data_IF_484507504912
#
_entry.id   IF_484507504912
#
_cell.length_a   1.000
_cell.length_b   1.000
_cell.length_c   1.000
_cell.angle_alpha   90.00
_cell.angle_beta   90.00
_cell.angle_gamma   90.00
#
_symmetry.space_group_name_H-M   'P 1'
#
loop_
_entity.id
_entity.type
_entity.pdbx_description
1 polymer ?
#
# COMPACT_ATOMS: atom_id res chain seq x y z
N UNK A 1 -5.56 -23.16 10.69
CA UNK A 1 -6.20 -22.13 9.39
C UNK A 1 -6.12 -21.09 10.22
N UNK A 2 -4.89 -19.79 9.58
CA UNK A 2 -5.47 -18.70 9.76
C UNK A 2 -6.49 -18.25 8.96
N UNK A 3 -7.10 -17.86 9.22
CA UNK A 3 -8.41 -16.73 8.83
C UNK A 3 -7.76 -15.58 8.34
N UNK A 4 -8.13 -15.77 6.82
CA UNK A 4 -7.71 -14.45 5.85
C UNK A 4 -8.77 -13.11 5.55
N UNK A 5 -9.01 -13.00 7.09
CA UNK A 5 -9.64 -11.63 7.46
C UNK A 5 -8.88 -10.09 7.41
N UNK A 6 -9.15 -9.85 6.38
CA UNK A 6 -8.54 -8.48 5.97
C UNK A 6 -7.29 -7.96 5.36
N UNK A 7 -7.25 -9.00 4.56
CA UNK A 7 -6.53 -9.06 3.14
C UNK A 7 -7.15 -7.48 2.14
N UNK A 8 -5.87 -6.54 1.77
CA UNK A 8 -6.57 -5.17 1.23
C UNK A 8 -7.13 -5.96 -0.15
N UNK A 9 -8.01 -5.59 -0.71
CA UNK A 9 -8.63 -5.82 -2.15
C UNK A 9 -7.60 -6.00 -3.20
N UNK A 10 -7.08 -5.37 -3.16
CA UNK A 10 -5.54 -5.69 -4.26
C UNK A 10 -5.14 -6.82 -4.09
N UNK A 11 -5.50 -7.70 -2.79
CA UNK A 11 -5.20 -9.28 -3.11
C UNK A 11 -6.00 -10.47 -3.50
N UNK A 12 -7.05 -9.76 -4.09
CA UNK A 12 -7.89 -10.79 -4.86
C UNK A 12 -7.68 -11.02 -6.38
N UNK A 13 -6.99 -10.85 -7.29
CA UNK A 13 -6.48 -10.11 -8.65
C UNK A 13 -5.97 -11.37 -8.93
N UNK A 14 -6.12 -11.93 -9.79
CA UNK A 14 -5.49 -13.33 -10.90
C UNK A 14 -4.39 -12.79 -11.29
N UNK A 15 -4.01 -11.71 -11.95
CA UNK A 15 -2.38 -11.78 -12.48
C UNK A 15 -1.57 -10.47 -11.95
N UNK A 16 -0.58 -10.51 -12.11
CA UNK A 16 0.21 -9.57 -11.99
C UNK A 16 -0.09 -8.27 -12.15
N UNK A 17 -0.38 -7.98 -13.39
CA UNK A 17 -0.76 -6.84 -14.28
C UNK A 17 -2.08 -5.92 -12.63
N UNK A 18 -3.12 -7.20 -13.13
CA UNK A 18 -4.20 -6.55 -12.02
C UNK A 18 -3.43 -5.93 -10.58
N UNK A 19 -3.00 -6.59 -9.73
CA UNK A 19 -2.14 -6.41 -8.91
C UNK A 19 -1.69 -4.83 -8.50
N UNK A 20 -0.65 -4.84 -9.70
CA UNK A 20 -0.19 -3.83 -10.07
C UNK A 20 -1.17 -2.15 -10.11
N UNK A 21 -2.02 -2.09 -11.15
CA UNK A 21 -3.09 -1.42 -11.55
C UNK A 21 -3.95 -1.33 -9.72
N UNK A 22 -4.59 -2.01 -9.52
CA UNK A 22 -5.58 -2.26 -8.49
C UNK A 22 -4.51 -1.55 -7.16
N UNK A 23 -3.33 -1.87 -6.73
CA UNK A 23 -2.29 -0.70 -6.16
C UNK A 23 -2.26 0.72 -6.28
N UNK A 24 -2.24 0.46 -7.71
CA UNK A 24 -2.35 2.40 -8.23
C UNK A 24 -3.74 2.76 -7.37
N UNK A 25 -4.72 2.11 -8.03
CA UNK A 25 -5.81 2.40 -7.99
C UNK A 25 -6.82 2.40 -6.59
N UNK A 26 -5.70 2.03 -5.43
CA UNK A 26 -5.81 2.10 -4.10
C UNK A 26 -5.26 3.38 -3.18
N UNK A 27 -4.42 4.30 -3.84
CA UNK A 27 -3.92 5.33 -3.94
C UNK A 27 -5.16 6.13 -3.07
N UNK A 28 -4.99 6.44 -1.42
CA UNK A 28 -6.03 7.59 -1.14
C UNK A 28 -7.20 7.14 -2.06
N UNK A 29 -7.82 5.90 -1.83
CA UNK A 29 -8.92 5.31 -1.89
C UNK A 29 -9.09 4.50 -0.82
N UNK A 30 -10.75 4.38 -0.46
CA UNK A 30 -11.07 3.40 0.20
C UNK A 30 -11.18 1.91 -0.04
N UNK A 31 -10.93 0.63 0.24
CA UNK A 31 -10.92 -0.77 0.02
C UNK A 31 -12.21 -0.60 -0.84
N UNK A 32 -12.95 -0.76 -0.61
CA UNK A 32 -14.51 -1.30 -1.20
C UNK A 32 -14.41 -0.11 -2.63
N UNK A 33 -14.12 1.15 -2.64
CA UNK A 33 -14.08 1.81 -3.77
C UNK A 33 -13.29 1.03 -4.44
N UNK A 34 -11.71 0.86 -4.25
CA UNK A 34 -10.97 0.52 -4.98
C UNK A 34 -11.19 -1.01 -5.47
N UNK A 35 -11.85 -1.88 -4.86
CA UNK A 35 -12.46 -3.18 -5.24
C UNK A 35 -13.16 -2.87 -6.92
N UNK A 36 -14.63 -2.01 -6.21
CA UNK A 36 -15.41 -1.50 -7.51
C UNK A 36 -14.67 -1.03 -8.41
N UNK A 37 -14.11 -0.43 -8.43
CA UNK A 37 -13.24 0.48 -9.71
C UNK A 37 -12.34 -0.37 -10.27
N UNK A 38 -12.09 -1.76 -9.76
CA UNK A 38 -10.87 -2.44 -10.45
C UNK A 38 -11.91 -3.64 -10.76
N UNK A 39 -13.00 -4.03 -10.30
CA UNK A 39 -13.63 -4.80 -10.93
C UNK A 39 -14.37 -4.77 -12.19
N UNK A 40 -14.68 -3.36 -12.06
CA UNK A 40 -15.30 -2.80 -13.57
C UNK A 40 -14.39 -2.65 -14.59
N UNK A 41 -12.98 -2.08 -13.92
CA UNK A 41 -12.10 -1.90 -15.38
C UNK A 41 -11.41 -3.30 -15.77
N UNK A 42 -11.32 -3.94 -14.82
CA UNK A 42 -10.88 -5.63 -15.29
C UNK A 42 -11.81 -6.51 -16.11
N UNK A 43 -13.16 -5.98 -15.87
CA UNK A 43 -14.17 -6.67 -16.72
C UNK A 43 -13.76 -5.94 -18.16
N UNK A 44 -13.71 -4.83 -18.62
CA UNK A 44 -13.08 -4.39 -19.94
C UNK A 44 -11.84 -4.56 -20.51
N UNK A 45 -10.99 -4.34 -19.61
CA UNK A 45 -9.64 -3.95 -19.89
C UNK A 45 -8.35 -5.36 -18.83
N UNK A 46 -8.55 -6.29 -19.15
CA UNK A 46 -8.25 -7.60 -18.41
C UNK A 46 -6.36 -7.62 -18.55
N UNK A 47 -5.81 -6.94 -19.61
CA UNK A 47 -4.45 -6.91 -19.87
C UNK A 47 -3.85 -5.39 -20.46
N UNK A 48 -2.77 -5.50 -19.86
CA UNK A 48 -1.97 -4.33 -20.25
C UNK A 48 -2.29 -3.74 -21.19
N UNK A 49 -2.09 -4.83 -23.02
CA UNK A 49 -2.22 -4.47 -24.01
C UNK A 49 -3.57 -3.74 -24.53
N UNK A 50 -5.24 -4.24 -23.74
CA UNK A 50 -6.45 -3.80 -23.58
C UNK A 50 -6.34 -2.21 -22.97
N UNK A 51 -5.77 -2.59 -22.28
CA UNK A 51 -5.92 -0.96 -21.02
C UNK A 51 -4.90 0.26 -21.42
N UNK A 52 -4.03 -0.18 -22.42
CA UNK A 52 -2.89 0.91 -23.18
C UNK A 52 -3.59 1.38 -24.52
N UNK A 53 -4.78 0.36 -24.81
CA UNK A 53 -5.21 1.05 -26.26
C UNK A 53 -6.55 1.74 -25.97
N UNK A 54 -7.08 2.05 -24.79
CA UNK A 54 -8.48 2.38 -23.91
C UNK A 54 -8.55 3.36 -24.38
N UNK A 55 -9.47 4.36 -24.70
CA UNK A 55 -10.30 5.99 -24.59
C UNK A 55 -9.65 6.18 -23.38
N UNK A 56 -9.17 7.27 -23.24
CA UNK A 56 -8.76 7.56 -21.64
C UNK A 56 -9.98 7.70 -20.76
N UNK A 57 -11.35 8.75 -21.36
CA UNK A 57 -12.84 8.93 -20.92
C UNK A 57 -13.74 7.64 -20.71
N UNK A 58 -13.19 6.80 -21.42
CA UNK A 58 -13.64 5.29 -21.04
C UNK A 58 -13.49 4.53 -19.59
N UNK A 59 -11.62 4.67 -19.55
CA UNK A 59 -10.75 4.34 -18.44
C UNK A 59 -12.02 5.06 -17.78
N UNK A 60 -11.69 6.77 -17.33
CA UNK A 60 -12.39 7.47 -15.99
C UNK A 60 -13.73 7.37 -15.67
N UNK A 61 -14.92 6.61 -16.60
CA UNK A 61 -15.79 6.12 -15.87
C UNK A 61 -16.01 4.65 -15.38
N UNK A 62 -15.01 4.01 -15.88
CA UNK A 62 -15.11 2.83 -15.55
C UNK A 62 -14.44 2.54 -13.97
N UNK A 63 -13.48 3.57 -13.38
CA UNK A 63 -12.47 4.10 -12.42
C UNK A 63 -13.24 5.23 -11.41
N UNK A 64 -14.08 5.69 -11.95
CA UNK A 64 -15.10 6.31 -10.85
C UNK A 64 -15.17 6.87 -9.40
N UNK A 65 -15.30 5.49 -9.02
CA UNK A 65 -15.28 5.14 -7.78
C UNK A 65 -14.34 5.58 -6.89
N UNK A 66 -12.58 5.24 -7.79
CA UNK A 66 -11.48 5.80 -6.72
C UNK A 66 -11.01 7.28 -6.67
N UNK A 67 -11.04 7.67 -5.96
CA UNK A 67 -10.53 9.01 -5.21
C UNK A 67 -9.30 8.95 -6.32
N UNK A 68 -9.80 10.57 -7.01
CA UNK A 68 -8.55 11.02 -7.83
C UNK A 68 -8.53 10.32 -9.41
N UNK A 69 -9.68 10.16 -9.50
CA UNK A 69 -9.86 8.78 -10.84
C UNK A 69 -9.32 9.29 -12.22
N UNK A 70 -9.49 10.95 -12.57
CA UNK A 70 -8.38 11.35 -13.51
C UNK A 70 -7.20 11.61 -13.72
N UNK A 71 -6.08 11.75 -12.79
CA UNK A 71 -5.22 11.40 -12.83
C UNK A 71 -4.74 9.85 -12.63
N UNK A 72 -5.30 9.14 -11.98
CA UNK A 72 -5.49 7.79 -12.20
C UNK A 72 -5.55 6.98 -13.11
N UNK A 73 -6.81 7.50 -14.25
CA UNK A 73 -6.50 7.26 -15.31
C UNK A 73 -5.40 7.15 -16.45
N UNK A 74 -4.73 8.87 -16.17
CA UNK A 74 -3.48 8.99 -17.11
C UNK A 74 -2.61 8.02 -16.12
N UNK A 75 -2.86 7.43 -15.14
CA UNK A 75 -1.46 6.68 -14.54
C UNK A 75 -1.14 5.60 -15.26
N UNK A 76 -2.33 4.79 -15.22
CA UNK A 76 -3.12 3.65 -15.12
C UNK A 76 -2.39 2.70 -17.11
N UNK A 77 -2.85 4.38 -17.71
CA UNK A 77 -2.73 4.49 -18.94
C UNK A 77 -1.25 3.95 -19.39
N UNK A 78 -0.53 5.55 -18.98
CA UNK A 78 0.79 5.28 -19.25
C UNK A 78 1.53 4.10 -18.45
N UNK A 79 1.15 3.85 -17.66
CA UNK A 79 1.96 2.26 -16.76
C UNK A 79 1.45 1.12 -17.82
N UNK A 80 0.54 0.79 -18.25
CA UNK A 80 -0.36 -0.06 -19.91
C UNK A 80 0.69 0.46 -20.86
N UNK A 81 1.02 1.23 -21.22
CA UNK A 81 1.87 1.38 -22.69
C UNK A 81 3.58 1.48 -22.05
N UNK A 82 3.93 1.74 -21.46
CA UNK A 82 5.24 1.12 -20.69
C UNK A 82 5.20 -0.47 -20.26
N UNK A 83 4.58 -1.08 -19.72
CA UNK A 83 4.49 -2.34 -19.71
C UNK A 83 4.48 -2.84 -20.86
N UNK A 84 3.84 -3.07 -21.74
CA UNK A 84 3.65 -3.12 -23.16
C UNK A 84 5.04 -2.93 -24.19
N UNK A 85 5.50 -1.46 -24.02
CA UNK A 85 6.64 -1.43 -24.86
C UNK A 85 8.11 -1.99 -24.43
N UNK A 86 8.37 -1.85 -23.27
CA UNK A 86 9.27 -2.29 -22.25
C UNK A 86 9.24 -3.20 -21.80
N UNK A 87 7.92 -4.00 -21.40
CA UNK A 87 8.26 -5.42 -20.40
C UNK A 87 7.41 -6.57 -21.04
N UNK A 88 7.11 -6.54 -21.90
CA UNK A 88 6.37 -7.47 -22.46
C UNK A 88 4.67 -7.55 -22.45
N UNK A 89 3.87 -6.86 -21.92
CA UNK A 89 2.71 -6.49 -21.11
C UNK A 89 2.95 -6.67 -19.94
N UNK A 90 3.76 -7.66 -19.10
CA UNK A 90 3.87 -7.83 -17.73
C UNK A 90 4.50 -7.02 -16.88
N UNK A 91 4.14 -6.84 -15.43
CA UNK A 91 4.81 -5.98 -14.23
C UNK A 91 6.28 -6.52 -14.12
N UNK A 92 7.16 -5.56 -14.29
CA UNK A 92 8.39 -5.87 -13.90
C UNK A 92 8.70 -6.55 -12.16
N UNK A 93 9.92 -7.14 -12.31
CA UNK A 93 10.04 -8.17 -10.68
C UNK A 93 11.15 -7.23 -10.16
N UNK A 94 11.46 -6.35 -9.94
CA UNK A 94 12.60 -5.59 -9.43
C UNK A 94 12.07 -3.92 -9.08
N UNK A 95 12.63 -3.93 -7.92
CA UNK A 95 12.05 -2.42 -7.33
C UNK A 95 12.16 -1.23 -7.96
N UNK A 96 13.42 -1.32 -8.65
CA UNK A 96 14.35 -0.06 -9.56
C UNK A 96 13.32 -0.04 -10.74
N UNK A 97 12.78 -0.92 -11.58
CA UNK A 97 12.01 -0.96 -12.58
C UNK A 97 10.41 -0.75 -12.18
N UNK A 98 9.92 -1.17 -10.94
CA UNK A 98 8.89 -0.64 -10.75
C UNK A 98 8.62 1.00 -10.28
N UNK A 99 10.08 1.29 -9.67
CA UNK A 99 9.74 2.78 -9.36
C UNK A 99 9.96 3.70 -10.48
N UNK A 100 10.43 2.76 -12.10
CA UNK A 100 10.27 3.99 -12.85
C UNK A 100 9.06 4.21 -13.50
N UNK A 101 8.13 3.10 -13.29
CA UNK A 101 6.44 3.24 -13.32
C UNK A 101 5.68 4.85 -13.04
N UNK A 102 5.05 5.72 -13.49
CA UNK A 102 4.27 6.86 -13.46
C UNK A 102 3.66 6.26 -12.04
N UNK A 103 3.55 7.29 -11.39
CA UNK A 103 2.73 7.32 -9.89
C UNK A 103 3.04 5.91 -9.15
N UNK A 104 4.06 5.38 -9.41
CA UNK A 104 4.39 4.04 -8.17
C UNK A 104 5.49 4.69 -7.49
N UNK A 105 5.37 4.55 -6.45
CA UNK A 105 6.26 5.15 -5.53
C UNK A 105 6.65 4.13 -4.35
N UNK A 106 7.24 3.90 -3.40
CA UNK A 106 7.95 2.86 -2.96
C UNK A 106 7.34 1.58 -2.20
N UNK A 107 6.19 2.38 -1.66
CA UNK A 107 4.80 1.74 -0.83
C UNK A 107 4.52 0.79 -1.80
N UNK A 108 4.19 1.17 -3.27
CA UNK A 108 3.55 0.70 -4.62
C UNK A 108 4.07 0.03 -4.75
N UNK A 109 5.20 0.02 -5.00
CA UNK A 109 6.66 -1.21 -5.46
C UNK A 109 6.44 -2.33 -4.52
N UNK A 110 6.43 -1.49 -3.19
CA UNK A 110 6.53 -3.08 -1.97
C UNK A 110 5.53 -3.93 -1.83
N UNK A 111 4.28 -3.55 -2.48
CA UNK A 111 2.97 -3.61 -2.34
C UNK A 111 2.98 -5.23 -3.63
N UNK A 112 3.62 -4.76 -4.80
CA UNK A 112 3.44 -5.27 -6.09
C UNK A 112 4.42 -6.54 -5.75
N UNK A 113 5.61 -6.16 -5.06
CA UNK A 113 6.37 -7.24 -4.85
C UNK A 113 6.07 -8.04 -4.00
N UNK A 114 5.36 -8.31 -2.84
CA UNK A 114 4.45 -8.86 -2.27
C UNK A 114 3.61 -9.81 -2.84
N UNK A 115 2.53 -8.94 -3.06
CA UNK A 115 1.55 -9.63 -3.60
C UNK A 115 1.35 -10.11 -4.73
N UNK A 116 1.94 -9.40 -5.94
CA UNK A 116 2.13 -9.98 -7.39
C UNK A 116 3.58 -11.18 -7.27
N UNK A 117 4.37 -11.04 -6.78
CA UNK A 117 5.58 -11.84 -6.84
C UNK A 117 6.18 -12.96 -5.55
N UNK A 118 5.28 -12.26 -4.95
CA UNK A 118 5.90 -13.54 -3.66
C UNK A 118 7.15 -13.37 -2.94
N UNK A 119 7.66 -12.02 -3.18
CA UNK A 119 9.33 -11.39 -2.82
C UNK A 119 8.56 -10.71 -1.67
N UNK A 120 10.23 -10.94 -0.71
CA UNK A 120 9.76 -10.16 0.40
C UNK A 120 9.70 -8.43 0.32
N UNK A 121 9.36 -7.87 0.74
CA UNK A 121 9.46 -6.50 0.87
C UNK A 121 8.51 -5.94 1.91
N UNK A 122 9.39 -4.75 2.26
CA UNK A 122 7.92 -4.22 3.78
C UNK A 122 7.37 -2.88 3.11
N UNK A 123 6.56 -3.07 2.80
CA UNK A 123 5.22 -1.96 2.53
C UNK A 123 5.40 -0.89 3.82
N UNK A 124 5.77 0.24 3.97
CA UNK A 124 5.71 1.04 4.83
C UNK A 124 4.99 2.02 4.45
N UNK A 125 3.93 2.90 4.91
CA UNK A 125 3.09 3.65 5.11
C UNK A 125 2.92 4.59 5.99
N UNK A 126 1.94 5.80 6.07
CA UNK A 126 2.02 6.88 6.80
C UNK A 126 1.30 5.96 9.02
N UNK A 127 0.88 4.75 8.79
CA UNK A 127 0.52 4.56 9.64
C UNK A 127 2.07 3.27 10.52
N UNK A 128 2.54 2.74 9.49
CA UNK A 128 3.36 1.96 9.68
C UNK A 128 5.00 2.82 10.45
N UNK A 129 5.04 3.77 9.47
CA UNK A 129 6.33 4.52 10.28
C UNK A 129 5.32 5.56 11.47
N UNK A 130 4.90 5.99 11.92
CA UNK A 130 4.16 6.71 12.73
C UNK A 130 4.16 5.71 13.82
N UNK A 131 3.77 4.11 13.92
CA UNK A 131 3.67 3.93 14.73
C UNK A 131 5.34 2.62 15.10
N UNK A 132 5.64 2.53 14.25
CA UNK A 132 7.26 1.77 14.66
C UNK A 132 8.11 3.19 15.55
N UNK A 133 7.77 4.39 15.12
CA UNK A 133 8.46 5.51 15.75
C UNK A 133 8.13 5.64 17.26
N UNK A 134 6.62 5.73 17.78
CA UNK A 134 6.05 5.86 19.20
C UNK A 134 5.91 4.40 19.59
N UNK A 135 6.55 3.27 19.36
CA UNK A 135 6.57 2.01 19.69
C UNK A 135 8.30 1.72 20.09
N UNK A 136 8.75 2.73 19.48
CA UNK A 136 10.52 2.92 19.95
C UNK A 136 10.98 1.58 19.25
N UNK A 137 10.58 0.95 18.13
CA UNK A 137 10.79 0.24 17.36
C UNK A 137 12.16 0.13 16.81
N UNK A 138 11.97 1.90 15.70
CA UNK A 138 12.59 2.52 15.18
C UNK A 138 12.98 4.27 15.38
N UNK A 139 13.84 4.75 15.01
CA UNK A 139 14.07 5.72 15.44
C UNK A 139 14.30 6.71 14.07
N UNK A 140 13.28 7.01 12.94
CA UNK A 140 13.45 7.38 11.76
C UNK A 140 12.58 8.82 11.08
N UNK A 141 13.30 9.59 10.10
CA UNK A 141 12.39 10.33 9.75
C UNK A 141 11.30 10.55 8.55
N UNK A 142 12.02 9.29 7.87
CA UNK A 142 11.19 9.32 6.33
C UNK A 142 10.82 7.74 6.70
N UNK A 143 9.73 7.25 6.00
CA UNK A 143 8.88 6.03 5.42
C UNK A 143 10.04 5.19 4.95
N UNK A 144 11.22 5.82 3.94
CA UNK A 144 12.37 4.89 3.33
C UNK A 144 13.13 4.61 4.38
N UNK A 145 13.60 5.21 5.52
CA UNK A 145 14.40 5.02 6.91
C UNK A 145 13.76 3.90 7.44
N UNK A 146 12.31 4.28 7.72
CA UNK A 146 11.87 2.95 8.50
C UNK A 146 11.96 1.77 8.01
N UNK A 147 11.72 1.69 6.26
CA UNK A 147 11.80 0.41 5.65
C UNK A 147 12.48 -0.26 5.89
N UNK A 148 14.29 0.42 5.87
CA UNK A 148 15.63 -0.09 6.14
C UNK A 148 15.86 -0.67 7.80
N UNK A 149 15.40 -0.11 8.31
CA UNK A 149 15.75 -0.25 9.91
C UNK A 149 14.38 -0.97 10.16
N UNK A 150 13.38 -1.50 9.82
CA UNK A 150 12.25 -2.44 10.27
C UNK A 150 12.63 -3.31 9.42
N UNK A 151 13.62 -3.38 8.52
CA UNK A 151 13.86 -4.70 7.41
C UNK A 151 15.11 -5.37 8.25
N UNK A 152 16.26 -4.49 9.30
CA UNK A 152 17.16 -5.26 10.12
C UNK A 152 16.51 -5.49 11.43
N UNK A 153 15.39 -4.94 12.38
CA UNK A 153 15.21 -5.13 13.07
C UNK A 153 13.91 -5.91 13.32
N UNK A 154 12.87 -6.61 12.09
CA UNK A 154 12.17 -7.41 12.41
C UNK A 154 12.63 -8.99 11.64
N UNK A 155 12.25 -10.04 11.57
CA UNK A 155 12.41 -11.41 10.84
C UNK A 155 11.62 -11.08 9.85
N UNK A 156 12.02 -11.67 8.57
CA UNK A 156 11.88 -11.74 7.37
C UNK A 156 10.09 -11.80 7.07
N UNK A 157 9.92 -12.89 7.42
CA UNK A 157 8.74 -13.87 7.85
C UNK A 157 7.37 -13.10 8.22
N UNK A 158 7.99 -12.24 9.11
CA UNK A 158 6.76 -11.23 10.06
C UNK A 158 6.62 -9.76 9.06
N UNK A 159 7.23 -9.58 8.06
CA UNK A 159 7.13 -8.05 7.46
C UNK A 159 5.83 -7.70 6.62
N UNK A 160 5.11 -8.66 6.12
CA UNK A 160 3.79 -8.64 5.46
C UNK A 160 2.82 -8.53 6.57
N UNK A 161 2.94 -9.18 7.85
CA UNK A 161 2.01 -9.25 8.83
C UNK A 161 2.24 -7.82 9.60
N UNK A 162 3.53 -7.44 9.85
CA UNK A 162 3.40 -6.21 10.76
C UNK A 162 2.77 -5.72 9.80
N UNK A 163 2.74 -5.08 8.73
CA UNK A 163 2.24 -3.76 7.67
C UNK A 163 0.55 -4.03 8.15
N UNK A 164 0.26 -5.18 8.02
CA UNK A 164 -0.91 -5.30 8.09
C UNK A 164 -1.64 -4.97 9.39
N UNK A 165 -0.87 -5.29 10.56
CA UNK A 165 -1.53 -5.19 11.96
C UNK A 165 -1.48 -4.13 11.87
N UNK A 166 -0.08 -3.04 11.62
CA UNK A 166 -0.06 -1.97 12.35
C UNK A 166 -0.78 -0.55 11.26
N UNK A 167 -1.13 -1.09 10.21
CA UNK A 167 -2.08 -0.72 9.38
C UNK A 167 -3.73 -0.27 10.14
N UNK A 168 -4.07 -1.67 10.51
CA UNK A 168 -5.15 -1.98 11.36
C UNK A 168 -5.37 -0.97 12.41
N UNK A 169 -4.74 -1.09 13.62
CA UNK A 169 -4.04 -0.57 14.20
C UNK A 169 -3.99 0.42 14.37
N UNK A 170 -3.27 1.39 13.68
CA UNK A 170 -3.32 2.71 13.54
C UNK A 170 -4.42 3.89 12.69
N UNK A 171 -5.30 2.98 12.06
CA UNK A 171 -6.75 3.40 11.91
C UNK A 171 -7.88 3.56 13.12
N UNK A 172 -7.82 2.74 13.81
CA UNK A 172 -8.51 1.93 14.92
C UNK A 172 -8.07 3.10 16.64
N UNK A 173 -7.09 2.43 16.40
CA UNK A 173 -6.20 3.02 18.00
C UNK A 173 -4.88 3.69 18.07
N UNK A 174 -4.01 3.65 17.24
CA UNK A 174 -3.32 4.56 17.36
C UNK A 174 -3.18 5.89 16.19
N UNK A 175 -3.98 6.38 16.05
CA UNK A 175 -4.54 7.51 15.22
C UNK A 175 -3.89 8.89 15.31
N UNK A 176 -3.47 9.17 14.12
CA UNK A 176 -2.40 10.90 13.94
C UNK A 176 -2.48 11.68 14.78
N UNK A 177 -3.92 11.86 15.09
CA UNK A 177 -4.09 13.25 16.25
C UNK A 177 -4.93 12.29 17.39
N UNK A 178 -4.87 12.29 18.83
CA UNK A 178 -5.40 11.85 19.51
C UNK A 178 -5.59 10.49 19.70
N UNK A 179 -4.93 9.84 19.29
CA UNK A 179 -4.50 8.05 19.17
C UNK A 179 -5.14 8.08 21.49
N UNK A 180 -5.78 6.77 20.99
CA UNK A 180 -6.65 6.37 22.13
C UNK A 180 -5.82 5.27 22.96
N UNK A 181 -5.24 5.89 23.53
CA UNK A 181 -3.77 5.06 24.19
C UNK A 181 -4.43 4.38 25.35
N UNK A 182 -5.59 4.94 26.29
CA UNK A 182 -6.09 4.30 27.11
C UNK A 182 -6.22 2.98 26.94
N UNK A 183 -6.82 2.87 25.59
CA UNK A 183 -7.64 1.21 24.65
C UNK A 183 -6.58 0.36 24.29
N UNK A 184 -5.18 1.25 23.91
CA UNK A 184 -4.17 0.52 23.69
C UNK A 184 -3.53 -0.43 24.53
N UNK A 185 -3.32 -1.90 24.07
CA UNK A 185 -2.47 -2.78 24.67
C UNK A 185 -1.22 -2.79 24.59
N UNK A 186 -0.58 -1.96 24.39
CA UNK A 186 0.71 -1.97 24.23
C UNK A 186 1.48 -0.18 25.11
N UNK A 187 0.12 -0.09 25.87
CA UNK A 187 0.43 1.72 26.02
C UNK A 187 1.46 1.93 27.63
N UNK A 188 1.14 0.63 28.19
CA UNK A 188 2.38 0.37 29.27
C UNK A 188 3.67 0.25 28.40
N UNK A 189 4.11 0.06 27.33
CA UNK A 189 5.46 -0.41 27.21
C UNK A 189 5.91 0.49 25.98
N UNK A 190 5.05 1.65 25.65
CA UNK A 190 5.27 2.92 24.50
C UNK A 190 5.33 3.82 25.35
N UNK A 191 6.37 4.12 24.61
CA UNK A 191 7.45 5.30 24.79
C UNK A 191 6.75 6.62 24.95
N UNK A 192 6.00 6.74 23.62
CA UNK A 192 5.28 7.92 23.39
C UNK A 192 3.78 8.27 24.38
N UNK A 193 3.42 7.12 24.87
CA UNK A 193 2.57 7.26 25.49
C UNK A 193 3.27 7.85 27.28
N UNK A 194 3.95 7.03 27.49
CA UNK A 194 5.04 7.64 29.04
C UNK A 194 5.73 8.85 29.01
N UNK A 195 5.83 9.32 28.08
CA UNK A 195 6.84 10.25 28.18
C UNK A 195 5.31 11.31 27.43
N UNK A 196 4.11 11.31 27.53
CA UNK A 196 3.64 11.98 27.29
C UNK A 196 2.83 11.80 28.63
N UNK A 197 2.83 11.23 29.26
CA UNK A 197 1.98 11.19 30.69
C UNK A 197 2.92 11.75 31.49
N UNK A 198 4.02 11.71 31.30
CA UNK A 198 5.12 12.42 32.19
C UNK A 198 5.18 14.00 32.36
N UNK A 199 5.07 14.49 30.79
CA UNK A 199 4.50 15.89 30.84
C UNK A 199 3.87 16.38 31.21
N UNK A 200 2.57 15.85 31.79
CA UNK A 200 1.57 16.32 31.97
C UNK A 200 1.13 16.17 33.78
N UNK A 201 2.10 16.16 34.15
CA UNK A 201 2.45 15.81 36.21
C UNK A 201 3.63 16.89 36.11
N UNK A 202 3.86 17.72 35.36
CA UNK A 202 4.97 18.76 35.59
C UNK A 202 4.38 20.30 34.97
#
# INVERSE_FOLDING_TARGET
MRKTAGMPAVVSHKTKFQVLISTVLSQRTRDENTATASKQLFKSFPSAELLSKAPLCKIEKLIRPAGFYRVKAKRIKAISILLVERFGGQPPSSLEQLLSLPGVGRKTANCVLVYAFKKPAMPVDVHVHRISNRLGLVETKTPEQTEQALMLAVPKENWLELNHLMVRYGQKICLPRNPRCLECKLHSKCPCFLNSCRKKQV
#
